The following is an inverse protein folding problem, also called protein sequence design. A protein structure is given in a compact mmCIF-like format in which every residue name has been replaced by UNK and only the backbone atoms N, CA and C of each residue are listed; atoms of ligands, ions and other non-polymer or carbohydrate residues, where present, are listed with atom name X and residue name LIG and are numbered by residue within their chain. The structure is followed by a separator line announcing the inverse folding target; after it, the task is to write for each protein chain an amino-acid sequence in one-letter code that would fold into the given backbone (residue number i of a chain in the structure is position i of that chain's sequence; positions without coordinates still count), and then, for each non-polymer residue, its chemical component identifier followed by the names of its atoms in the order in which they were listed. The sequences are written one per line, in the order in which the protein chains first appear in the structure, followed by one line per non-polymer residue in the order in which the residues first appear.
data_IF_027189317360
#
_entry.id   IF_027189317360
#
_cell.length_a   1.000
_cell.length_b   1.000
_cell.length_c   1.000
_cell.angle_alpha   90.00
_cell.angle_beta   90.00
_cell.angle_gamma   90.00
#
_symmetry.space_group_name_H-M   'P 1'
#
loop_
_entity.id
_entity.type
_entity.pdbx_description
1 polymer ?
#
# COMPACT_ATOMS: atom_id res chain seq x y z
N UNK A 1 -48.16 -31.30 8.73
CA UNK A 1 -46.85 -31.94 8.37
C UNK A 1 -45.83 -30.84 7.77
N UNK A 2 -44.99 -30.13 8.86
CA UNK A 2 -43.96 -28.58 8.84
C UNK A 2 -43.38 -28.56 8.03
N UNK A 3 -42.63 -28.27 6.86
CA UNK A 3 -41.35 -28.16 5.89
C UNK A 3 -40.89 -27.42 6.84
N UNK A 4 -40.00 -27.72 8.23
CA UNK A 4 -39.13 -27.07 8.72
C UNK A 4 -37.81 -26.65 7.26
N UNK A 5 -38.21 -25.64 6.84
CA UNK A 5 -36.75 -25.22 6.01
C UNK A 5 -35.07 -24.68 6.87
N UNK A 6 -34.34 -25.82 6.33
CA UNK A 6 -33.21 -25.82 6.62
C UNK A 6 -32.18 -24.34 6.50
N UNK A 7 -32.37 -23.12 7.63
CA UNK A 7 -31.71 -22.22 7.81
C UNK A 7 -30.26 -22.61 7.74
N UNK A 8 -29.80 -23.15 7.10
CA UNK A 8 -28.46 -23.49 7.23
C UNK A 8 -27.55 -21.86 6.59
N UNK A 9 -26.88 -21.52 7.83
CA UNK A 9 -26.59 -19.94 7.40
C UNK A 9 -25.57 -20.53 6.22
N UNK A 10 -25.62 -19.68 5.25
CA UNK A 10 -24.45 -19.53 4.18
C UNK A 10 -22.92 -18.66 4.79
N UNK A 11 -22.65 -19.88 5.34
CA UNK A 11 -21.36 -19.69 6.25
C UNK A 11 -20.09 -18.51 4.60
N UNK A 12 -19.84 -17.58 4.94
CA UNK A 12 -18.67 -17.50 3.93
C UNK A 12 -17.83 -18.11 3.64
N UNK A 13 -17.70 -18.23 2.28
CA UNK A 13 -16.45 -19.68 1.79
C UNK A 13 -15.32 -19.25 1.65
N UNK A 14 -14.94 -17.81 1.09
CA UNK A 14 -14.24 -17.37 0.51
C UNK A 14 -13.46 -16.11 1.18
N UNK A 15 -12.37 -16.17 0.79
CA UNK A 15 -10.72 -14.94 1.18
C UNK A 15 -11.17 -14.42 -0.44
N UNK A 16 -10.99 -12.62 -0.66
CA UNK A 16 -10.07 -12.24 -2.09
C UNK A 16 -8.86 -12.03 -1.58
N UNK A 17 -8.14 -12.33 -2.67
CA UNK A 17 -6.82 -11.29 -2.29
C UNK A 17 -6.47 -10.18 -3.39
N UNK A 18 -6.64 -8.95 -3.34
CA UNK A 18 -5.88 -7.99 -4.10
C UNK A 18 -4.62 -7.76 -4.30
N UNK A 19 -3.48 -8.57 -5.00
CA UNK A 19 -2.21 -8.09 -5.20
C UNK A 19 -2.42 -7.19 -6.69
N UNK A 20 -1.97 -5.76 -5.66
CA UNK A 20 -1.53 -4.87 -6.51
C UNK A 20 0.15 -4.67 -7.26
N UNK A 21 0.58 -5.43 -7.92
CA UNK A 21 1.89 -5.28 -8.47
C UNK A 21 2.51 -3.87 -9.00
N UNK A 22 3.59 -3.80 -9.29
CA UNK A 22 4.28 -3.19 -9.96
C UNK A 22 3.36 -2.85 -12.04
N UNK A 23 3.31 -4.09 -12.29
CA UNK A 23 3.04 -3.80 -14.09
C UNK A 23 1.73 -4.77 -14.12
N UNK A 24 0.88 -4.89 -12.94
CA UNK A 24 -0.24 -5.91 -13.19
C UNK A 24 -0.98 -6.08 -12.00
N UNK A 25 -2.08 -5.53 -11.59
CA UNK A 25 -3.27 -6.21 -10.59
C UNK A 25 -3.87 -7.70 -11.08
N UNK A 26 -3.76 -8.13 -9.78
CA UNK A 26 -4.77 -9.45 -9.62
C UNK A 26 -5.48 -9.53 -8.71
N UNK A 27 -6.92 -10.44 -8.72
CA UNK A 27 -7.83 -10.64 -8.09
C UNK A 27 -7.15 -12.40 -7.68
N UNK A 28 -7.35 -12.57 -6.21
CA UNK A 28 -6.75 -14.16 -6.24
C UNK A 28 -8.04 -14.81 -5.50
N UNK A 29 -9.32 -15.41 -5.84
CA UNK A 29 -10.29 -16.79 -4.77
C UNK A 29 -10.03 -18.19 -4.04
N UNK A 30 -9.46 -17.63 -2.77
CA UNK A 30 -9.28 -18.52 -1.61
C UNK A 30 -10.33 -19.17 -0.85
N UNK A 31 -10.06 -20.52 -0.99
CA UNK A 31 -11.63 -21.66 -0.01
C UNK A 31 -10.93 -21.34 1.22
N UNK A 32 -12.05 -21.88 1.90
CA UNK A 32 -11.16 -22.26 3.37
C UNK A 32 -10.17 -23.24 4.31
N UNK A 33 -9.81 -24.01 3.01
CA UNK A 33 -8.74 -25.01 3.29
C UNK A 33 -7.21 -24.21 2.55
N UNK A 34 -7.56 -22.82 2.38
CA UNK A 34 -6.51 -22.34 1.91
C UNK A 34 -5.77 -22.11 0.26
N UNK A 35 -6.72 -22.62 -0.69
CA UNK A 35 -6.81 -23.05 -1.61
C UNK A 35 -7.08 -22.41 -2.61
N UNK A 36 -5.56 -21.93 -3.57
CA UNK A 36 -6.44 -20.81 -4.99
C UNK A 36 -7.03 -21.73 -5.52
N UNK A 37 -8.17 -20.66 -5.41
CA UNK A 37 -9.70 -21.36 -6.64
C UNK A 37 -9.15 -20.90 -7.95
N UNK A 38 -9.22 -19.86 -8.10
CA UNK A 38 -9.23 -18.90 -9.42
C UNK A 38 -8.06 -17.62 -9.39
N UNK A 39 -7.81 -17.24 -10.56
CA UNK A 39 -6.99 -15.78 -10.17
C UNK A 39 -7.34 -14.84 -11.30
N UNK A 40 -7.70 -13.66 -11.39
CA UNK A 40 -7.69 -13.43 -12.95
C UNK A 40 -6.54 -11.74 -12.76
N UNK A 41 -6.01 -11.24 -13.93
CA UNK A 41 -5.06 -10.76 -13.59
C UNK A 41 -4.92 -9.42 -15.06
N UNK A 42 -4.75 -8.49 -15.20
CA UNK A 42 -4.63 -7.53 -15.93
C UNK A 42 -3.46 -6.75 -15.52
N UNK A 43 -2.76 -6.35 -16.54
CA UNK A 43 -1.67 -5.60 -17.24
C UNK A 43 -2.39 -4.09 -16.67
N UNK A 44 -1.72 -2.94 -16.57
CA UNK A 44 -2.12 -1.51 -16.48
C UNK A 44 -0.51 -0.45 -17.27
N UNK A 45 -0.75 0.54 -18.09
CA UNK A 45 0.66 1.23 -19.04
C UNK A 45 1.39 1.70 -17.56
N UNK A 46 2.51 1.65 -17.93
CA UNK A 46 3.71 1.92 -17.40
C UNK A 46 4.15 3.51 -18.07
N UNK A 47 4.54 4.31 -17.17
CA UNK A 47 4.94 5.59 -18.07
C UNK A 47 6.06 6.23 -18.01
N UNK A 48 6.76 6.54 -18.35
CA UNK A 48 8.41 6.80 -18.91
C UNK A 48 8.66 8.70 -18.95
N UNK A 49 8.13 9.54 -18.18
CA UNK A 49 8.15 10.87 -19.16
C UNK A 49 9.37 11.44 -19.41
N UNK A 50 10.37 11.03 -18.79
CA UNK A 50 11.91 11.65 -18.92
C UNK A 50 12.99 10.26 -18.31
N UNK A 51 13.65 10.73 -19.47
CA UNK A 51 14.61 9.36 -18.40
C UNK A 51 14.89 9.54 -17.10
N UNK A 52 15.10 8.00 -16.19
CA UNK A 52 15.33 7.74 -14.87
C UNK A 52 13.65 7.70 -13.72
N UNK A 53 12.65 8.92 -14.69
CA UNK A 53 11.46 9.10 -14.70
C UNK A 53 10.19 7.72 -15.03
N UNK A 54 9.23 7.50 -13.46
CA UNK A 54 8.54 6.06 -14.00
C UNK A 54 6.99 6.92 -13.48
N UNK A 55 6.10 6.81 -13.44
CA UNK A 55 4.73 6.73 -13.29
C UNK A 55 4.03 6.08 -13.63
N UNK A 56 2.44 5.89 -12.74
CA UNK A 56 1.29 4.72 -12.94
C UNK A 56 0.27 6.20 -12.90
N UNK A 57 -1.01 5.71 -14.30
CA UNK A 57 -1.92 6.16 -13.56
C UNK A 57 -2.90 5.66 -12.38
N UNK A 58 -2.84 6.53 -11.91
CA UNK A 58 -3.91 6.15 -10.65
C UNK A 58 -5.14 5.53 -10.57
N UNK A 59 -6.03 5.76 -11.94
CA UNK A 59 -7.29 5.66 -12.09
C UNK A 59 -6.95 4.02 -12.87
N UNK A 60 -5.99 4.23 -13.51
CA UNK A 60 -5.79 2.70 -14.62
C UNK A 60 -5.34 1.68 -13.49
N UNK A 61 -4.48 1.86 -12.12
CA UNK A 61 -3.99 0.94 -11.29
C UNK A 61 -5.71 0.50 -10.70
N UNK A 62 -6.55 1.66 -10.05
CA UNK A 62 -8.03 1.35 -9.73
C UNK A 62 -8.73 0.53 -11.12
N UNK A 63 -8.81 1.03 -12.06
CA UNK A 63 -10.15 -0.13 -13.11
C UNK A 63 -9.11 -1.28 -13.40
N UNK A 64 -8.16 -1.59 -13.16
CA UNK A 64 -7.10 -2.87 -13.71
C UNK A 64 -7.92 -3.74 -12.20
N UNK A 65 -7.49 -3.20 -11.29
CA UNK A 65 -7.89 -3.95 -10.35
C UNK A 65 -9.29 -4.41 -9.59
N UNK A 66 -9.85 -3.10 -9.69
CA UNK A 66 -11.65 -3.03 -9.84
C UNK A 66 -12.13 -4.17 -11.33
N UNK A 67 -11.70 -4.04 -12.16
CA UNK A 67 -11.67 -5.61 -13.33
C UNK A 67 -11.59 -6.25 -13.01
N UNK A 68 -10.52 -7.04 -12.55
CA UNK A 68 -10.17 -7.96 -11.69
C UNK A 68 -11.21 -8.54 -10.64
N UNK A 69 -11.02 -7.96 -9.77
CA UNK A 69 -12.22 -8.61 -8.44
C UNK A 69 -13.61 -8.25 -9.33
N UNK A 70 -14.41 -7.45 -9.94
CA UNK A 70 -15.67 -7.99 -10.99
C UNK A 70 -15.74 -8.86 -11.47
N UNK A 71 -14.22 -9.28 -12.28
CA UNK A 71 -14.75 -10.66 -13.22
C UNK A 71 -14.60 -11.63 -12.04
N UNK A 72 -13.99 -11.83 -11.26
CA UNK A 72 -13.54 -13.08 -10.48
C UNK A 72 -14.86 -13.22 -9.69
N UNK A 73 -15.57 -12.08 -9.10
CA UNK A 73 -16.82 -12.24 -8.62
C UNK A 73 -18.06 -12.50 -9.15
N UNK A 74 -18.48 -12.12 -10.44
CA UNK A 74 -18.87 -12.83 -11.72
C UNK A 74 -18.75 -14.13 -11.98
N UNK A 75 -17.44 -14.07 -12.26
CA UNK A 75 -16.93 -15.94 -12.93
C UNK A 75 -17.89 -16.80 -11.71
N UNK A 76 -17.84 -16.69 -10.83
CA UNK A 76 -17.90 -17.69 -9.61
C UNK A 76 -19.39 -17.14 -8.78
N UNK A 77 -20.40 -16.12 -9.35
CA UNK A 77 -21.44 -15.85 -9.07
C UNK A 77 -21.43 -15.89 -7.70
N UNK A 78 -20.59 -14.68 -6.73
CA UNK A 78 -20.33 -13.91 -5.77
C UNK A 78 -21.13 -13.28 -4.95
N UNK A 79 -21.53 -13.05 -4.35
CA UNK A 79 -22.45 -12.45 -3.58
C UNK A 79 -21.15 -11.96 -2.12
N UNK A 80 -21.56 -10.58 -1.30
CA UNK A 80 -20.87 -10.30 0.04
C UNK A 80 -21.21 -11.67 0.70
N UNK A 81 -22.39 -12.57 0.98
CA UNK A 81 -22.40 -13.15 2.07
C UNK A 81 -21.46 -14.59 1.85
N UNK A 82 -21.36 -14.93 0.67
CA UNK A 82 -20.16 -15.83 0.42
C UNK A 82 -18.60 -15.30 0.51
N UNK A 83 -18.10 -14.06 0.66
CA UNK A 83 -17.19 -13.38 1.08
C UNK A 83 -16.69 -13.30 2.52
N UNK A 84 -15.93 -13.94 2.77
CA UNK A 84 -15.42 -12.84 4.08
C UNK A 84 -14.76 -12.18 5.01
N UNK A 85 -14.11 -12.04 3.99
CA UNK A 85 -13.19 -10.46 3.57
C UNK A 85 -11.77 -10.39 2.56
N UNK A 86 -11.43 -9.29 2.13
CA UNK A 86 -10.83 -9.30 1.27
C UNK A 86 -9.43 -8.43 2.12
N UNK A 87 -8.69 -9.26 1.61
CA UNK A 87 -7.00 -8.36 1.23
C UNK A 87 -6.26 -7.85 0.54
N UNK A 88 -5.71 -6.66 0.97
CA UNK A 88 -4.90 -6.43 -0.25
C UNK A 88 -3.33 -6.46 -0.02
N UNK A 89 -2.62 -6.99 -0.71
CA UNK A 89 -0.78 -6.44 -0.95
C UNK A 89 -0.63 -5.38 -2.23
N UNK A 90 0.23 -4.82 -1.87
CA UNK A 90 0.52 -3.69 -3.13
C UNK A 90 2.51 -3.55 -3.28
N UNK A 91 2.71 -2.98 -4.64
CA UNK A 91 3.89 -2.13 -4.38
C UNK A 91 4.38 -1.56 -3.41
N UNK A 92 5.19 -1.38 -2.69
CA UNK A 92 5.33 -0.23 -1.97
C UNK A 92 5.65 1.03 -2.31
N UNK A 93 5.94 2.15 -1.64
CA UNK A 93 6.68 3.85 -2.04
C UNK A 93 5.80 4.23 -3.29
N UNK A 94 5.31 3.00 -4.20
CA UNK A 94 4.60 4.06 -4.95
C UNK A 94 3.49 5.27 -4.71
N UNK A 95 3.48 6.61 -4.73
CA UNK A 95 3.09 7.72 -3.80
C UNK A 95 2.22 8.20 -4.91
N UNK A 96 0.78 8.73 -3.87
CA UNK A 96 -0.22 8.80 -4.44
C UNK A 96 -0.92 10.34 -3.68
N UNK A 97 -0.89 11.66 -4.53
CA UNK A 97 -1.56 12.54 -3.64
C UNK A 97 -3.19 12.85 -4.43
N UNK A 98 -4.13 12.69 -3.88
CA UNK A 98 -5.22 13.48 -4.31
C UNK A 98 -6.35 14.43 -3.56
N UNK A 99 -6.82 14.62 -4.40
CA UNK A 99 -8.68 15.80 -3.77
C UNK A 99 -9.62 15.03 -3.16
N UNK A 100 -9.52 14.54 -1.85
CA UNK A 100 -10.74 13.64 -1.40
C UNK A 100 -11.77 14.11 -1.62
N UNK A 101 -12.32 15.58 -2.21
CA UNK A 101 -14.00 15.88 -2.64
C UNK A 101 -14.23 15.71 -4.04
N UNK A 102 -13.09 15.38 -4.80
CA UNK A 102 -13.71 15.02 -5.83
C UNK A 102 -12.90 13.85 -6.36
N UNK A 103 -12.28 13.01 -5.56
CA UNK A 103 -11.56 11.95 -5.71
C UNK A 103 -10.75 11.77 -6.79
N UNK A 104 -9.95 12.78 -7.60
CA UNK A 104 -8.99 12.72 -8.62
C UNK A 104 -7.79 13.40 -8.23
N UNK A 105 -6.92 12.09 -8.09
CA UNK A 105 -5.35 12.33 -8.21
C UNK A 105 -4.78 13.66 -8.73
N UNK A 106 -3.70 14.32 -8.12
CA UNK A 106 -3.55 15.56 -8.13
C UNK A 106 -2.62 15.80 -9.42
N UNK A 107 -1.79 14.64 -10.01
CA UNK A 107 -0.90 14.22 -10.72
C UNK A 107 -0.47 12.38 -10.74
N UNK A 108 -0.18 11.87 -12.17
CA UNK A 108 0.36 10.70 -12.07
C UNK A 108 0.88 10.17 -10.61
N UNK A 109 0.95 8.84 -10.33
CA UNK A 109 1.49 8.39 -9.06
C UNK A 109 3.12 8.24 -9.15
N UNK A 110 3.77 8.59 -8.71
CA UNK A 110 5.74 8.32 -8.90
C UNK A 110 5.88 7.34 -8.25
N UNK A 111 6.03 6.42 -9.29
CA UNK A 111 6.61 4.88 -9.08
C UNK A 111 8.22 4.49 -8.27
N UNK A 112 8.17 3.78 -7.29
CA UNK A 112 8.64 3.19 -6.51
C UNK A 112 10.19 3.12 -6.99
N UNK A 113 10.80 2.99 -8.86
CA UNK A 113 11.97 3.04 -9.50
C UNK A 113 11.93 4.58 -9.94
N UNK A 114 11.58 5.69 -9.54
CA UNK A 114 11.52 6.79 -9.89
C UNK A 114 12.55 7.66 -9.22
N UNK A 115 13.61 8.07 -10.11
CA UNK A 115 15.06 8.63 -9.41
C UNK A 115 15.39 10.23 -9.70
N UNK A 116 13.50 10.75 -9.65
CA UNK A 116 13.47 12.43 -10.32
C UNK A 116 13.61 13.40 -9.01
N UNK A 117 13.53 12.52 -7.76
CA UNK A 117 14.00 13.45 -6.30
C UNK A 117 15.20 12.82 -5.74
N UNK A 118 16.11 12.09 -6.74
CA UNK A 118 17.35 11.99 -5.52
C UNK A 118 17.98 13.16 -5.61
N UNK A 119 18.34 13.90 -6.66
CA UNK A 119 18.82 15.42 -6.21
C UNK A 119 18.15 16.28 -4.74
N UNK A 120 16.96 16.18 -4.29
CA UNK A 120 16.47 16.24 -3.15
C UNK A 120 16.71 15.66 -2.24
N UNK A 121 16.75 14.35 -1.92
CA UNK A 121 17.27 13.49 -1.06
C UNK A 121 18.90 13.65 -0.66
N UNK A 122 19.73 14.32 -1.51
CA UNK A 122 20.84 14.27 -1.32
C UNK A 122 21.08 15.92 -1.12
N UNK A 123 20.12 16.86 -1.20
CA UNK A 123 20.14 18.37 -0.45
C UNK A 123 19.81 17.95 0.90
N UNK A 124 18.51 17.51 1.30
CA UNK A 124 17.84 17.19 2.46
C UNK A 124 18.99 16.36 3.51
N UNK A 125 19.14 15.48 3.23
CA UNK A 125 19.47 14.02 3.54
C UNK A 125 21.17 13.65 3.49
N UNK A 126 22.08 14.31 2.77
CA UNK A 126 23.52 14.35 2.14
C UNK A 126 24.10 14.47 3.44
N UNK A 127 23.84 15.54 4.71
CA UNK A 127 24.33 15.73 6.40
C UNK A 127 24.62 14.53 6.74
N UNK A 128 25.61 13.68 6.80
CA UNK A 128 25.58 12.72 7.84
C UNK A 128 24.91 12.62 8.94
N UNK A 129 24.61 13.55 10.05
CA UNK A 129 23.82 13.80 11.02
C UNK A 129 22.04 13.20 10.70
N UNK A 130 22.17 13.91 9.77
CA UNK A 130 20.64 13.80 9.21
C UNK A 130 20.49 12.33 8.52
N UNK A 131 21.47 12.36 7.79
CA UNK A 131 20.97 10.33 7.56
C UNK A 131 21.04 9.56 8.23
N UNK A 132 21.91 10.13 9.73
CA UNK A 132 21.64 8.89 10.60
C UNK A 132 20.36 9.03 11.63
N UNK A 133 20.19 10.24 11.74
CA UNK A 133 18.61 10.71 12.05
C UNK A 133 17.70 9.56 11.43
N UNK A 134 17.28 10.00 10.07
CA UNK A 134 16.39 9.40 9.41
C UNK A 134 16.64 8.04 9.37
N UNK A 135 17.94 7.35 9.78
CA UNK A 135 18.03 5.94 9.58
C UNK A 135 17.74 5.29 11.09
N UNK A 136 18.38 5.83 12.00
CA UNK A 136 17.70 5.76 13.40
C UNK A 136 16.38 6.09 13.58
N UNK A 137 15.78 6.42 13.50
CA UNK A 137 13.81 6.41 13.29
C UNK A 137 13.30 5.45 12.14
N UNK A 138 13.43 5.32 11.04
CA UNK A 138 13.08 4.60 10.17
C UNK A 138 13.64 2.80 9.54
N UNK A 139 14.96 2.97 10.33
CA UNK A 139 15.44 1.77 9.67
C UNK A 139 15.72 1.78 8.25
N UNK A 140 15.70 2.91 7.57
CA UNK A 140 15.85 3.13 5.95
C UNK A 140 17.37 4.07 5.67
N UNK A 141 17.62 3.93 4.71
CA UNK A 141 18.94 4.57 4.72
C UNK A 141 18.10 5.58 3.10
N UNK A 142 18.20 7.27 3.48
CA UNK A 142 17.69 8.19 2.31
C UNK A 142 18.26 7.66 1.04
N UNK A 143 17.06 7.70 0.64
CA UNK A 143 17.12 7.78 -1.06
C UNK A 143 15.58 8.32 -1.87
N UNK A 144 15.79 8.36 -2.79
CA UNK A 144 14.52 8.89 -3.70
C UNK A 144 13.38 7.41 -3.85
N UNK A 145 14.02 6.24 -3.67
CA UNK A 145 13.12 4.82 -3.71
C UNK A 145 11.90 5.02 -2.66
N UNK A 146 11.97 5.62 -1.92
CA UNK A 146 11.15 6.04 -0.59
C UNK A 146 10.27 6.96 -0.80
N UNK A 147 8.79 7.05 -0.21
CA UNK A 147 7.70 8.16 -0.57
C UNK A 147 7.83 9.38 0.23
N UNK A 148 8.63 9.82 1.07
CA UNK A 148 8.84 11.26 1.41
C UNK A 148 9.24 11.81 0.80
N UNK A 149 10.66 11.86 -0.34
CA UNK A 149 10.54 12.68 -1.41
C UNK A 149 9.63 12.90 -2.38
N UNK A 150 9.40 12.33 -3.03
CA UNK A 150 7.71 12.29 -3.66
C UNK A 150 6.95 13.09 -2.95
N UNK A 151 5.90 12.78 -2.17
CA UNK A 151 5.63 13.51 -1.59
C UNK A 151 5.75 15.51 -2.13
N UNK A 152 7.35 15.42 -1.33
CA UNK A 152 7.60 16.77 -1.05
C UNK A 152 7.99 17.54 -2.56
N UNK A 153 8.12 16.59 -3.54
CA UNK A 153 8.27 16.99 -4.91
C UNK A 153 7.03 17.42 -5.77
N UNK A 154 5.82 16.40 -5.10
CA UNK A 154 4.75 16.66 -5.96
C UNK A 154 3.68 18.33 -4.86
N UNK A 155 4.47 18.11 -3.93
CA UNK A 155 3.65 19.51 -3.36
C UNK A 155 4.78 20.86 -4.08
N UNK A 156 5.95 21.09 -4.21
CA UNK A 156 6.63 21.90 -5.21
C UNK A 156 6.84 21.74 -6.36
N UNK A 157 6.20 20.72 -7.22
CA UNK A 157 5.50 21.05 -8.30
C UNK A 157 4.34 20.90 -9.16
N UNK A 158 3.87 20.64 -8.15
CA UNK A 158 2.04 20.63 -9.01
C UNK A 158 1.55 22.03 -8.62
N UNK A 159 1.15 23.21 -9.81
CA UNK A 159 0.24 24.58 -8.64
C UNK A 159 -0.82 24.54 -7.99
N UNK A 160 -0.36 24.85 -6.94
CA UNK A 160 -1.53 24.98 -5.40
C UNK A 160 -1.55 23.81 -4.70
N UNK A 161 -0.85 22.49 -5.02
CA UNK A 161 -0.55 21.33 -3.93
C UNK A 161 -0.06 21.69 -2.57
N UNK A 162 0.71 22.62 -2.64
CA UNK A 162 1.65 22.92 -1.23
C UNK A 162 0.33 23.89 -0.53
N UNK A 163 -0.30 24.39 -0.83
CA UNK A 163 -1.28 25.29 -0.10
C UNK A 163 -2.49 24.62 0.54
N UNK A 164 -3.01 23.82 -0.90
CA UNK A 164 -4.02 22.65 -0.90
C UNK A 164 -3.69 21.69 0.31
N UNK A 165 -2.58 21.18 0.64
CA UNK A 165 -2.50 20.15 1.22
C UNK A 165 -2.06 20.87 3.11
N UNK A 166 -1.56 21.65 3.22
CA UNK A 166 -1.25 22.86 4.04
C UNK A 166 -3.10 23.23 5.03
N UNK A 167 -4.19 23.35 4.10
CA UNK A 167 -4.99 23.65 4.31
C UNK A 167 -5.88 22.02 4.89
N UNK A 168 -5.59 21.01 4.64
CA UNK A 168 -5.91 20.02 4.50
C UNK A 168 -6.45 19.34 3.49
N UNK A 169 -6.58 19.81 2.52
CA UNK A 169 -7.52 19.52 1.22
C UNK A 169 -7.31 18.34 0.48
N UNK A 170 -5.95 18.12 0.93
CA UNK A 170 -5.04 16.94 0.01
C UNK A 170 -4.65 15.62 0.79
N UNK A 171 -5.19 14.54 0.42
CA UNK A 171 -4.68 13.28 1.13
C UNK A 171 -3.34 12.76 0.06
N UNK A 172 -2.57 12.19 1.15
CA UNK A 172 -1.67 10.70 0.43
C UNK A 172 -1.80 9.76 0.86
N UNK A 173 -1.28 9.14 -0.14
CA UNK A 173 -1.03 7.22 0.33
C UNK A 173 -0.33 6.48 -0.48
N UNK A 174 0.19 5.16 -0.61
CA UNK A 174 0.57 4.05 -0.81
C UNK A 174 -0.80 3.88 -2.06
N UNK A 175 -0.19 2.86 -2.13
CA UNK A 175 -1.67 2.18 -3.26
C UNK A 175 -2.36 1.38 -2.26
N UNK A 176 -2.26 1.00 -1.65
CA UNK A 176 -3.14 -0.10 -0.46
C UNK A 176 -4.11 1.30 -0.08
N UNK A 177 -4.11 2.28 0.33
CA UNK A 177 -4.15 3.70 1.02
C UNK A 177 -5.27 4.11 -0.27
N UNK A 178 -4.87 4.29 -1.26
CA UNK A 178 -5.58 4.61 -2.29
C UNK A 178 -6.59 3.30 -2.86
N UNK A 179 -5.97 2.23 -2.66
CA UNK A 179 -7.21 1.29 -2.95
C UNK A 179 -8.48 0.93 -1.99
N UNK A 180 -8.27 0.92 -0.46
CA UNK A 180 -8.77 1.38 0.40
C UNK A 180 -9.92 2.48 0.39
N UNK A 181 -9.04 3.58 -0.09
CA UNK A 181 -9.93 4.70 0.15
C UNK A 181 -11.49 5.02 -0.82
N UNK A 182 -10.83 4.14 -1.82
CA UNK A 182 -11.76 4.18 -3.03
C UNK A 182 -13.08 2.87 -2.88
N UNK A 183 -12.49 1.74 -2.35
CA UNK A 183 -13.25 0.87 -1.95
C UNK A 183 -13.99 0.63 -0.95
N UNK A 184 -13.89 1.64 -0.04
CA UNK A 184 -14.67 2.29 0.57
C UNK A 184 -16.01 3.75 0.65
N UNK A 185 -15.61 3.77 -0.45
CA UNK A 185 -16.33 5.16 -1.00
C UNK A 185 -15.94 6.35 -0.69
N UNK A 186 -14.77 6.61 0.25
CA UNK A 186 -14.03 7.74 0.60
C UNK A 186 -14.09 7.73 1.92
N UNK A 187 -14.19 6.77 2.87
CA UNK A 187 -14.53 7.03 3.93
C UNK A 187 -13.79 6.34 5.23
N UNK A 188 -12.53 5.65 4.43
CA UNK A 188 -11.20 5.03 5.37
C UNK A 188 -9.96 5.77 4.12
N UNK A 189 -9.47 6.23 5.28
CA UNK A 189 -7.95 6.92 4.64
C UNK A 189 -7.19 5.96 5.66
N UNK A 190 -6.83 5.11 5.22
CA UNK A 190 -5.68 3.80 6.27
C UNK A 190 -4.55 2.94 5.28
N UNK A 191 -3.97 2.87 6.43
CA UNK A 191 -2.94 2.36 5.33
C UNK A 191 -2.13 1.31 6.76
N UNK A 192 -0.91 0.72 6.14
CA UNK A 192 -0.65 -0.38 7.32
C UNK A 192 0.63 -0.27 7.58
N UNK A 193 1.60 -0.82 9.18
CA UNK A 193 2.57 -0.50 9.15
C UNK A 193 3.71 -1.15 8.33
N UNK A 194 3.89 -1.98 7.39
CA UNK A 194 4.39 -2.73 6.45
C UNK A 194 4.59 -1.40 5.33
N UNK A 195 4.01 -0.71 4.79
CA UNK A 195 3.31 0.17 3.92
C UNK A 195 4.66 1.18 4.39
N UNK A 196 3.70 1.54 5.84
CA UNK A 196 3.94 3.09 6.50
C UNK A 196 5.77 3.34 6.25
N UNK A 197 6.34 2.42 7.31
CA UNK A 197 7.81 1.83 7.57
C UNK A 197 8.59 1.97 6.05
N UNK A 198 8.03 2.02 4.90
CA UNK A 198 8.56 2.59 3.46
C UNK A 198 8.73 3.89 3.04
N UNK A 199 8.19 4.66 4.15
CA UNK A 199 7.86 6.12 3.42
C UNK A 199 8.72 7.25 3.70
N UNK A 200 10.09 6.90 4.90
CA UNK A 200 10.99 7.52 5.32
C UNK A 200 10.31 9.16 6.18
N UNK A 201 8.94 8.09 6.64
CA UNK A 201 8.14 9.15 7.43
C UNK A 201 7.75 8.68 8.89
N UNK A 202 7.84 7.63 8.87
CA UNK A 202 7.17 6.17 10.19
C UNK A 202 8.31 5.86 10.82
N UNK A 203 8.35 5.96 12.06
CA UNK A 203 9.34 6.20 13.40
C UNK A 203 9.07 4.57 13.47
N UNK A 204 9.72 3.32 13.12
CA UNK A 204 9.63 2.18 13.25
C UNK A 204 9.08 1.27 14.62
N UNK A 205 10.02 2.10 15.90
CA UNK A 205 10.24 2.19 17.13
C UNK A 205 8.72 2.78 17.59
N UNK A 206 8.56 3.77 17.47
CA UNK A 206 7.18 4.28 18.20
C UNK A 206 6.07 4.28 17.24
N UNK A 207 6.00 3.36 16.47
CA UNK A 207 4.89 2.97 15.42
C UNK A 207 3.58 3.95 15.32
N UNK A 208 4.51 5.20 14.94
CA UNK A 208 3.35 6.45 14.14
C UNK A 208 4.39 7.07 13.31
N UNK A 209 3.57 7.85 12.70
CA UNK A 209 4.07 9.19 11.89
C UNK A 209 5.09 10.10 12.86
N UNK A 210 6.34 10.17 12.38
CA UNK A 210 7.30 11.16 13.13
C UNK A 210 7.13 12.43 12.61
N UNK A 211 7.33 13.16 13.98
CA UNK A 211 7.19 15.07 13.44
C UNK A 211 8.02 15.42 12.89
N UNK A 212 9.34 15.14 13.05
CA UNK A 212 10.39 15.97 13.12
C UNK A 212 10.51 15.22 11.68
N UNK A 213 10.93 14.14 11.47
CA UNK A 213 10.65 13.45 9.66
C UNK A 213 9.87 14.29 8.83
N UNK A 214 8.45 14.51 9.06
CA UNK A 214 7.31 15.78 8.78
C UNK A 214 7.85 16.91 8.35
N UNK A 215 8.64 17.28 9.68
CA UNK A 215 9.11 18.68 9.23
C UNK A 215 10.42 19.17 7.95
N UNK A 216 11.59 17.74 8.70
CA UNK A 216 12.78 17.80 7.16
C UNK A 216 12.08 17.26 6.00
N UNK A 217 10.94 16.86 5.77
CA UNK A 217 10.62 16.82 4.06
C UNK A 217 9.40 17.71 3.98
N UNK A 218 9.30 18.54 5.02
CA UNK A 218 8.27 19.76 5.20
C UNK A 218 7.34 19.02 4.45
N UNK A 219 6.28 17.96 4.99
CA UNK A 219 5.05 17.57 4.84
C UNK A 219 4.01 17.98 5.73
N UNK A 220 3.00 18.26 5.40
CA UNK A 220 1.72 18.58 6.21
C UNK A 220 1.25 17.31 6.66
N UNK A 221 0.80 17.07 8.34
CA UNK A 221 0.95 16.09 8.78
C UNK A 221 -0.72 15.70 8.46
N UNK A 222 -1.87 16.93 8.08
CA UNK A 222 -3.42 16.23 7.71
C UNK A 222 -3.65 15.53 6.63
N UNK A 223 -2.49 15.93 5.88
CA UNK A 223 -2.40 14.32 4.35
C UNK A 223 -1.95 13.06 4.74
N UNK A 224 -1.67 12.35 5.90
CA UNK A 224 -1.14 11.23 6.25
C UNK A 224 -1.86 10.45 6.60
N UNK A 225 -2.49 8.96 6.04
CA UNK A 225 -3.56 7.58 6.73
C UNK A 225 -3.14 7.51 7.75
N UNK A 226 -4.17 7.22 8.57
CA UNK A 226 -4.32 6.31 9.83
C UNK A 226 -3.15 5.54 9.56
N UNK A 227 -2.27 4.85 10.48
CA UNK A 227 -1.72 3.39 10.82
C UNK A 227 -2.39 2.16 11.51
N UNK A 228 -3.05 1.50 10.73
CA UNK A 228 -4.06 0.45 11.54
C UNK A 228 -2.97 -0.88 11.21
N UNK A 229 -3.14 -1.60 12.42
CA UNK A 229 -2.61 -3.09 12.13
C UNK A 229 -2.81 -3.93 10.97
N UNK A 230 -1.63 -4.69 10.13
CA UNK A 230 -1.88 -5.16 9.09
C UNK A 230 -2.96 -6.46 9.11
N UNK A 231 -3.58 -7.01 10.17
CA UNK A 231 -4.76 -7.31 10.32
C UNK A 231 -5.46 -6.99 10.83
N UNK A 232 -6.25 -6.22 10.58
CA UNK A 232 -7.54 -5.50 11.02
C UNK A 232 -8.43 -4.92 10.21
N UNK A 233 -9.37 -3.99 10.77
CA UNK A 233 -10.40 -3.70 9.64
C UNK A 233 -10.38 -2.04 9.36
N UNK A 234 -10.47 -2.43 7.86
CA UNK A 234 -10.22 -1.36 7.01
C UNK A 234 -11.16 -0.88 6.25
N UNK A 235 -12.62 -1.09 7.05
CA UNK A 235 -13.41 -0.44 6.31
C UNK A 235 -14.55 -2.19 5.83
N UNK A 236 -15.85 -1.22 4.74
CA UNK A 236 -16.17 -2.39 4.32
C UNK A 236 -16.51 -1.56 2.74
N UNK A 237 -16.24 -3.05 1.49
CA UNK A 237 -16.65 -2.31 0.44
C UNK A 237 -18.13 -1.17 0.50
N UNK A 238 -18.05 -0.47 -0.31
CA UNK A 238 -19.44 0.54 -0.86
C UNK A 238 -19.25 1.09 -2.36
N UNK A 239 -17.95 0.99 -2.92
CA UNK A 239 -18.01 1.17 -4.29
C UNK A 239 -18.94 0.67 -5.42
N UNK A 240 -19.32 1.62 -6.15
CA UNK A 240 -20.55 1.29 -7.00
C UNK A 240 -19.93 0.36 -8.29
N UNK A 241 -21.46 -0.92 -7.87
CA UNK A 241 -20.94 -2.01 -8.98
C UNK A 241 -19.79 -3.23 -8.60
N UNK A 242 -19.22 -3.42 -6.69
CA UNK A 242 -19.17 -4.46 -6.48
C UNK A 242 -20.93 -4.56 -5.54
N UNK A 243 -20.74 -5.65 -4.64
CA UNK A 243 -21.25 -6.11 -3.40
C UNK A 243 -20.99 -5.24 -2.59
N UNK A 244 -21.65 -4.65 -1.84
CA UNK A 244 -21.45 -4.05 -0.69
C UNK A 244 -21.22 -4.72 0.94
N UNK A 245 -20.65 -4.04 1.67
CA UNK A 245 -20.51 -4.49 2.99
C UNK A 245 -19.63 -5.79 2.98
N UNK A 246 -18.07 -6.06 2.18
CA UNK A 246 -17.55 -7.01 2.39
C UNK A 246 -16.36 -6.47 3.14
N UNK A 247 -16.18 -7.02 4.58
CA UNK A 247 -14.76 -6.26 4.95
C UNK A 247 -13.71 -6.38 4.21
N UNK A 248 -12.24 -5.18 4.58
CA UNK A 248 -11.24 -5.38 4.16
C UNK A 248 -10.82 -5.29 5.23
N UNK A 249 -10.27 -7.24 5.35
CA UNK A 249 -9.36 -7.09 6.96
C UNK A 249 -7.89 -7.37 6.86
N UNK A 250 -6.95 -7.15 5.97
CA UNK A 250 -5.75 -7.85 5.72
C UNK A 250 -5.20 -6.44 4.77
N UNK A 251 -3.98 -6.10 5.00
CA UNK A 251 -2.99 -5.19 4.55
C UNK A 251 -1.94 -5.05 4.23
N UNK A 252 -0.84 -5.33 3.28
CA UNK A 252 0.68 -5.96 3.79
C UNK A 252 0.79 -5.15 2.37
N UNK A 253 2.61 -4.66 2.66
CA UNK A 253 3.48 -4.40 1.23
C UNK A 253 3.71 -5.62 1.13
N UNK A 254 3.43 -6.00 -0.41
CA UNK A 254 4.04 -7.17 -1.34
C UNK A 254 5.16 -7.73 -0.82
N UNK A 255 5.88 -7.27 -0.22
CA UNK A 255 7.45 -8.30 0.47
C UNK A 255 7.56 -8.77 1.67
N UNK A 256 6.88 -8.10 2.61
CA UNK A 256 6.42 -8.47 3.81
C UNK A 256 4.37 -9.82 3.58
N UNK A 257 3.93 -9.37 2.77
CA UNK A 257 2.96 -10.01 2.30
C UNK A 257 3.94 -11.54 1.76
N UNK A 258 4.57 -11.62 1.11
CA UNK A 258 5.10 -12.41 0.40
C UNK A 258 6.01 -13.61 1.50
N UNK A 259 6.50 -12.87 2.34
CA UNK A 259 7.04 -13.07 3.71
C UNK A 259 6.39 -14.00 4.56
N UNK A 260 4.95 -13.58 5.02
CA UNK A 260 4.13 -14.21 5.71
C UNK A 260 3.99 -15.35 4.92
N UNK A 261 3.37 -15.05 3.87
CA UNK A 261 2.80 -16.12 2.73
C UNK A 261 3.61 -17.42 2.72
N UNK A 262 4.98 -17.06 2.44
CA UNK A 262 6.28 -18.46 2.83
C UNK A 262 6.22 -18.84 4.15
N UNK A 263 5.25 -18.63 5.04
CA UNK A 263 5.42 -18.92 6.87
C UNK A 263 6.73 -18.37 7.39
N UNK A 264 7.33 -17.73 6.78
CA UNK A 264 8.53 -16.93 7.84
C UNK A 264 8.13 -16.63 9.20
N UNK A 265 7.68 -17.10 10.41
CA UNK A 265 7.07 -16.90 11.52
C UNK A 265 8.03 -16.65 12.75
N UNK A 266 9.53 -17.35 12.60
CA UNK A 266 10.69 -17.46 13.61
C UNK A 266 11.32 -16.39 12.74
N UNK A 267 12.51 -15.81 13.76
CA UNK A 267 13.78 -15.31 13.48
C UNK A 267 14.51 -16.16 12.75
N UNK A 268 14.93 -15.09 11.95
CA UNK A 268 16.01 -16.28 11.14
C UNK A 268 15.32 -16.93 10.08
N UNK A 269 13.94 -16.96 9.62
CA UNK A 269 13.57 -17.69 8.41
C UNK A 269 13.54 -16.40 7.74
N UNK A 270 14.18 -16.56 6.01
CA UNK A 270 14.00 -15.63 5.00
C UNK A 270 13.35 -16.18 3.93
N UNK A 271 12.88 -14.98 2.85
CA UNK A 271 12.36 -15.65 1.51
C UNK A 271 12.99 -14.41 0.78
N UNK A 272 13.30 -15.15 -0.43
CA UNK A 272 13.77 -14.05 -1.67
C UNK A 272 12.85 -13.97 -3.02
N UNK A 273 12.36 -13.46 -3.37
CA UNK A 273 11.45 -12.74 -4.46
C UNK A 273 12.12 -12.43 -5.51
N UNK A 274 12.30 -13.01 -6.83
CA UNK A 274 12.69 -12.76 -8.09
C UNK A 274 11.67 -12.03 -9.23
N UNK A 275 11.36 -10.60 -9.30
CA UNK A 275 10.58 -10.35 -10.03
C UNK A 275 11.37 -9.30 -11.02
N UNK A 276 10.00 -8.04 -10.78
CA UNK A 276 10.77 -6.80 -11.85
C UNK A 276 12.20 -6.28 -10.49
N UNK A 277 12.14 -6.66 -9.51
CA UNK A 277 13.41 -6.55 -8.73
C UNK A 277 13.50 -8.04 -7.82
N UNK A 278 14.75 -8.26 -7.31
CA UNK A 278 15.26 -9.05 -6.05
C UNK A 278 14.98 -8.81 -5.11
N UNK A 279 14.40 -9.15 -3.86
CA UNK A 279 14.29 -8.72 -2.70
C UNK A 279 14.00 -9.63 -1.46
N UNK A 280 15.13 -10.01 -0.83
CA UNK A 280 15.51 -10.33 -0.03
C UNK A 280 15.09 -9.87 1.71
N UNK A 281 14.18 -10.78 2.21
CA UNK A 281 13.77 -10.59 3.17
C UNK A 281 14.00 -11.42 4.15
N UNK A 282 14.55 -11.09 5.16
CA UNK A 282 15.42 -11.79 6.41
C UNK A 282 13.65 -11.54 7.88
N UNK A 283 13.30 -12.19 8.43
CA UNK A 283 12.54 -11.90 9.96
C UNK A 283 13.38 -12.00 10.88
N UNK A 284 13.81 -10.70 11.43
CA UNK A 284 14.35 -10.44 12.68
C UNK A 284 13.74 -10.57 14.27
N UNK A 285 12.31 -11.17 14.53
CA UNK A 285 11.37 -11.00 15.43
C UNK A 285 11.22 -9.65 15.66
N UNK A 286 10.81 -9.24 17.22
CA UNK A 286 10.12 -8.16 17.22
C UNK A 286 11.42 -6.91 17.82
N UNK A 287 12.70 -7.15 17.37
CA UNK A 287 13.50 -5.98 17.53
C UNK A 287 13.97 -5.37 16.20
N UNK A 288 14.07 -4.14 15.85
CA UNK A 288 14.73 -3.54 14.69
C UNK A 288 16.35 -3.82 14.88
N UNK A 289 16.67 -4.30 13.41
CA UNK A 289 18.17 -4.81 13.65
C UNK A 289 18.93 -3.23 12.92
N UNK A 290 19.95 -2.98 13.35
CA UNK A 290 20.71 -1.82 12.62
C UNK A 290 21.57 -2.64 11.64
N UNK A 291 22.03 -2.63 10.27
CA UNK A 291 22.97 -4.01 9.90
C UNK A 291 24.41 -2.65 9.70
N UNK A 292 25.61 -3.42 9.49
CA UNK A 292 26.75 -2.91 9.39
C UNK A 292 26.84 -2.65 7.96
N UNK A 293 25.90 -3.41 6.89
CA UNK A 293 26.37 -3.34 5.51
C UNK A 293 24.99 -3.13 5.09
N UNK A 294 24.53 -1.82 5.36
CA UNK A 294 23.74 -1.18 4.29
C UNK A 294 22.26 -1.88 4.27
N UNK A 295 21.82 -2.98 4.89
CA UNK A 295 20.99 -3.23 4.36
C UNK A 295 19.91 -2.73 5.42
N UNK A 296 18.47 -2.78 5.28
CA UNK A 296 17.55 -1.34 5.62
C UNK A 296 16.61 -2.24 6.16
N UNK A 297 16.13 -2.00 7.52
CA UNK A 297 14.88 -2.61 8.35
C UNK A 297 13.62 -1.81 8.06
N UNK A 298 12.54 -2.54 8.49
CA UNK A 298 11.67 -2.48 7.88
C UNK A 298 10.21 -3.21 9.07
N UNK A 299 9.36 -2.73 9.06
CA UNK A 299 8.09 -3.52 10.02
C UNK A 299 7.42 -4.69 8.84
#
# INVERSE_FOLDING_TARGET
MGATGNAAGNAAKYVIALDQGTTSSRAVLIDRAGRMVDCVQRPFQQIFPHPGWVEHNPQEILFSQLGCLTELIAKHGLSASNINSIGIDNQRETTIVWDPSTGQPVMNAIVWQCRRTAELVEELCGDTQVAAVVRAKTGLLPDAYFSASKIRWILDNVAGARERAEAGELLFGTVDTWLIWVLTGGLVHATDPTNASRTMLYNIHEGRWDEELLRLFDIPAPMMPEVRPSSGSFGETSYPGLPAGIPIAGVAGDQQAALFGQCCFAPGQAKNTYGTGCFMLLHTGHEARTSSHNLVTTV
#
